data_IF_909981957408
#
_entry.id   IF_909981957408
#
_cell.length_a   1.000
_cell.length_b   1.000
_cell.length_c   1.000
_cell.angle_alpha   90.00
_cell.angle_beta   90.00
_cell.angle_gamma   90.00
#
_symmetry.space_group_name_H-M   'P 1'
#
loop_
_entity.id
_entity.type
_entity.pdbx_description
1 polymer ?
#
# COMPACT_ATOMS: atom_id res chain seq x y z
N UNK A 1 -3.41 -16.40 31.78
CA UNK A 1 -2.11 -15.11 31.84
C UNK A 1 -3.04 -14.51 30.60
N UNK A 2 -3.17 -13.64 30.37
CA UNK A 2 -3.77 -12.60 29.08
C UNK A 2 -1.92 -12.41 28.32
N UNK A 3 -2.30 -12.66 26.89
CA UNK A 3 -1.03 -12.47 26.06
C UNK A 3 -0.44 -11.25 25.94
N UNK A 4 0.56 -10.75 25.38
CA UNK A 4 1.22 -9.68 25.69
C UNK A 4 0.51 -8.43 24.43
N UNK A 5 0.30 -7.20 24.73
CA UNK A 5 -0.46 -6.50 24.22
C UNK A 5 0.29 -5.75 22.84
N UNK A 6 1.63 -5.90 22.82
CA UNK A 6 2.58 -5.82 21.84
C UNK A 6 2.68 -5.86 20.43
N UNK A 7 1.84 -7.34 19.73
CA UNK A 7 1.35 -7.82 18.66
C UNK A 7 0.52 -7.00 17.99
N UNK A 8 -0.09 -5.81 17.95
CA UNK A 8 -0.81 -5.22 17.39
C UNK A 8 -0.36 -4.29 16.53
N UNK A 9 0.14 -3.47 17.20
CA UNK A 9 1.29 -1.96 16.11
C UNK A 9 2.04 -2.82 15.01
N UNK A 10 2.62 -3.85 15.23
CA UNK A 10 3.68 -4.53 14.47
C UNK A 10 3.09 -4.99 13.21
N UNK A 11 1.92 -6.09 13.90
CA UNK A 11 0.90 -6.97 12.83
C UNK A 11 0.56 -5.94 11.87
N UNK A 12 0.18 -4.39 11.67
CA UNK A 12 -0.20 -3.46 10.78
C UNK A 12 0.19 -3.70 9.31
N UNK A 13 1.50 -3.22 9.85
CA UNK A 13 2.69 -3.04 9.14
C UNK A 13 3.27 -3.95 8.16
N UNK A 14 2.55 -5.22 8.88
CA UNK A 14 2.99 -6.55 8.01
C UNK A 14 2.11 -6.92 7.00
N UNK A 15 0.77 -6.06 6.92
CA UNK A 15 -0.28 -6.78 6.16
C UNK A 15 -0.71 -6.25 4.79
N UNK A 16 -0.11 -4.77 4.59
CA UNK A 16 -0.58 -3.58 3.71
C UNK A 16 0.30 -4.17 2.42
N UNK A 17 0.97 -5.14 2.59
CA UNK A 17 1.02 -6.35 0.97
C UNK A 17 -0.25 -6.66 0.39
N UNK A 18 -0.80 -6.42 -0.21
CA UNK A 18 -1.48 -6.65 -1.21
C UNK A 18 -1.42 -6.16 -2.47
N UNK A 19 -1.52 -6.00 -3.35
CA UNK A 19 -1.04 -5.42 -4.38
C UNK A 19 -2.59 -4.53 -4.52
N UNK A 20 -2.60 -3.38 -4.10
CA UNK A 20 -3.67 -2.37 -3.35
C UNK A 20 -3.09 -1.11 -4.54
N UNK A 21 -4.28 -0.81 -5.46
CA UNK A 21 -4.25 0.16 -6.17
C UNK A 21 -4.78 1.19 -5.62
N UNK A 22 -4.15 2.40 -5.12
CA UNK A 22 -3.67 3.95 -5.03
C UNK A 22 -4.67 4.48 -5.35
N UNK A 23 -5.90 5.63 -4.98
CA UNK A 23 -6.57 6.12 -5.89
C UNK A 23 -5.91 7.79 -5.42
N UNK A 24 -5.76 8.89 -6.12
CA UNK A 24 -5.56 10.23 -5.83
C UNK A 24 -6.92 10.35 -5.04
N UNK A 25 -6.49 11.79 -4.31
CA UNK A 25 -7.70 12.42 -3.39
C UNK A 25 -8.71 12.61 -4.20
N UNK A 26 -8.69 13.38 -5.31
CA UNK A 26 -9.39 14.07 -6.17
C UNK A 26 -10.36 13.21 -6.96
N UNK A 27 -9.41 11.90 -7.34
CA UNK A 27 -10.25 10.51 -7.62
C UNK A 27 -11.63 10.20 -6.78
N UNK A 28 -10.62 9.68 -5.70
CA UNK A 28 -11.60 9.43 -4.47
C UNK A 28 -12.74 9.70 -4.36
N UNK A 29 -12.59 11.49 -3.96
CA UNK A 29 -13.43 12.22 -4.04
C UNK A 29 -14.99 12.34 -4.86
N UNK A 30 -14.57 11.90 -6.15
CA UNK A 30 -15.08 12.48 -7.17
C UNK A 30 -16.27 10.55 -6.51
N UNK A 31 -15.12 9.72 -6.73
CA UNK A 31 -16.25 8.64 -6.27
C UNK A 31 -17.14 8.64 -4.97
N UNK A 32 -16.75 9.60 -4.25
CA UNK A 32 -17.45 9.76 -2.81
C UNK A 32 -18.78 10.45 -3.30
N UNK A 33 -18.92 11.52 -4.14
CA UNK A 33 -20.13 12.30 -4.54
C UNK A 33 -20.99 11.41 -5.04
N UNK A 34 -20.49 10.42 -6.69
CA UNK A 34 -21.28 9.49 -7.07
C UNK A 34 -22.02 8.64 -6.31
N UNK A 35 -21.69 8.44 -5.04
CA UNK A 35 -22.04 7.51 -4.26
C UNK A 35 -23.03 8.18 -2.84
N UNK A 36 -22.86 9.36 -3.53
CA UNK A 36 -23.86 10.49 -1.87
C UNK A 36 -23.42 10.74 -1.09
N UNK A 37 -21.80 10.58 -0.76
CA UNK A 37 -20.78 10.71 0.32
C UNK A 37 -20.72 12.72 0.30
N UNK A 38 -21.10 13.37 1.20
CA UNK A 38 -20.55 14.95 0.76
C UNK A 38 -19.25 14.68 1.13
N UNK A 39 -18.82 15.69 0.01
CA UNK A 39 -17.43 16.22 -0.20
C UNK A 39 -17.20 17.72 -0.94
N UNK A 40 -15.98 18.45 -0.23
CA UNK A 40 -16.67 20.04 -0.78
C UNK A 40 -16.10 20.39 -1.77
N UNK A 41 -17.01 21.09 -3.16
CA UNK A 41 -16.18 21.67 -4.10
C UNK A 41 -14.93 21.45 -4.42
N UNK A 42 -14.60 20.78 -5.53
CA UNK A 42 -12.90 21.02 -5.94
C UNK A 42 -12.64 20.61 -7.01
N UNK A 43 -11.76 21.21 -7.88
CA UNK A 43 -10.55 20.44 -9.24
C UNK A 43 -9.54 20.48 -8.69
N UNK A 44 -9.12 19.65 -10.12
CA UNK A 44 -7.86 19.60 -9.92
C UNK A 44 -6.89 20.77 -11.44
N UNK A 45 -5.59 20.96 -10.85
CA UNK A 45 -4.89 21.37 -11.62
C UNK A 45 -3.34 20.92 -12.49
N UNK A 46 -2.88 20.89 -13.27
CA UNK A 46 -1.56 20.82 -13.02
C UNK A 46 -0.78 21.35 -13.56
N UNK A 47 -1.39 23.33 -13.87
CA UNK A 47 -0.72 24.53 -13.85
C UNK A 47 -1.27 25.11 -12.81
N UNK A 48 -0.14 26.50 -12.65
CA UNK A 48 -0.33 27.55 -12.18
C UNK A 48 -1.79 28.16 -12.89
N UNK A 49 -1.89 28.18 -14.00
CA UNK A 49 -3.39 28.88 -14.41
C UNK A 49 -4.54 28.15 -14.14
N UNK A 50 -4.27 26.73 -14.77
CA UNK A 50 -5.86 26.36 -13.95
C UNK A 50 -5.85 26.30 -12.41
N UNK A 51 -4.77 26.02 -11.72
CA UNK A 51 -5.34 26.50 -9.98
C UNK A 51 -6.09 27.74 -10.15
N UNK A 52 -5.31 28.72 -10.54
CA UNK A 52 -5.80 30.20 -10.63
C UNK A 52 -7.61 30.24 -11.27
N UNK A 53 -7.73 29.38 -12.21
CA UNK A 53 -8.68 29.57 -12.63
C UNK A 53 -9.85 28.25 -12.07
N UNK A 54 -9.40 27.54 -11.17
CA UNK A 54 -10.31 26.47 -10.56
C UNK A 54 -10.63 27.27 -9.21
N UNK A 55 -9.65 28.14 -8.97
CA UNK A 55 -10.12 29.11 -7.76
C UNK A 55 -11.48 30.30 -7.77
N UNK A 56 -11.23 30.45 -9.05
CA UNK A 56 -12.26 31.33 -9.58
C UNK A 56 -14.00 30.83 -10.18
N UNK A 57 -13.50 29.54 -9.91
CA UNK A 57 -15.02 28.68 -10.17
C UNK A 57 -15.74 27.45 -9.23
N UNK A 58 -15.14 28.23 -8.20
CA UNK A 58 -15.05 27.67 -7.10
C UNK A 58 -15.75 28.18 -5.85
N UNK A 59 -16.42 28.33 -4.75
CA UNK A 59 -16.97 29.00 -3.98
C UNK A 59 -15.56 29.57 -2.92
N UNK A 60 -15.65 31.16 -2.94
CA UNK A 60 -14.25 31.55 -1.61
C UNK A 60 -15.35 32.01 -0.99
N UNK A 61 -14.25 33.22 -0.06
CA UNK A 61 -13.07 33.53 0.05
C UNK A 61 -12.08 32.57 0.86
N UNK A 62 -12.75 31.62 0.64
CA UNK A 62 -10.94 30.43 1.46
C UNK A 62 -10.91 29.27 0.35
N UNK A 63 -9.84 29.10 -0.04
CA UNK A 63 -9.24 27.92 -0.66
C UNK A 63 -8.28 27.18 -0.03
N UNK A 64 -8.15 25.49 -0.67
CA UNK A 64 -6.78 24.66 0.17
C UNK A 64 -6.65 24.34 -0.95
N UNK A 65 -4.87 24.37 -1.44
CA UNK A 65 -4.42 23.76 -2.58
C UNK A 65 -3.47 22.79 -1.78
N UNK A 66 -4.17 21.31 -2.68
CA UNK A 66 -3.72 20.06 -1.96
C UNK A 66 -2.51 18.68 -3.12
N UNK A 67 -1.20 19.04 -2.51
CA UNK A 67 -0.74 17.67 -3.57
C UNK A 67 -1.37 16.67 -3.81
N UNK A 68 -1.24 16.02 -4.93
CA UNK A 68 -1.95 14.88 -5.27
C UNK A 68 -0.69 14.09 -5.36
N UNK A 69 -0.58 13.01 -4.52
CA UNK A 69 0.32 11.81 -4.22
C UNK A 69 -0.21 11.13 -3.31
N UNK A 70 0.11 9.50 -3.46
CA UNK A 70 -0.14 8.62 -3.09
C UNK A 70 0.00 8.31 -1.25
N UNK A 71 0.54 9.37 -0.42
CA UNK A 71 1.03 9.15 0.70
C UNK A 71 -0.23 9.93 1.84
N UNK A 72 -0.18 9.74 2.61
CA UNK A 72 -0.69 10.28 3.86
C UNK A 72 0.37 10.92 4.68
N UNK A 73 -0.54 12.10 5.46
CA UNK A 73 0.75 12.87 5.89
C UNK A 73 0.66 14.60 5.17
N UNK A 74 0.76 14.25 4.30
CA UNK A 74 0.38 15.64 3.59
C UNK A 74 0.50 17.29 4.34
N UNK A 75 -0.25 17.22 4.97
CA UNK A 75 -0.92 19.02 5.42
C UNK A 75 0.87 18.94 6.48
N UNK A 76 1.51 17.63 6.80
CA UNK A 76 2.69 18.05 8.15
C UNK A 76 3.58 18.15 7.13
N UNK A 77 3.54 17.84 5.46
CA UNK A 77 4.94 17.89 4.85
C UNK A 77 5.17 19.19 3.82
N UNK A 78 4.17 19.78 3.83
CA UNK A 78 3.63 21.07 3.18
C UNK A 78 2.99 21.09 2.03
N UNK A 79 2.47 19.82 1.48
CA UNK A 79 1.89 19.36 0.58
C UNK A 79 -0.08 19.87 0.69
N UNK A 80 0.02 20.92 1.39
CA UNK A 80 -1.61 21.59 2.02
C UNK A 80 -1.25 22.59 1.93
N UNK A 81 -1.67 23.91 1.71
CA UNK A 81 -1.83 25.02 1.73
C UNK A 81 -2.95 25.91 1.93
N UNK A 82 -3.28 26.62 2.99
CA UNK A 82 -4.78 27.40 2.85
C UNK A 82 -4.73 28.66 2.10
N UNK A 83 -5.39 28.74 1.19
CA UNK A 83 -5.13 30.21 0.43
C UNK A 83 -6.13 30.95 0.66
N UNK A 84 -6.58 32.40 0.64
CA UNK A 84 -7.26 33.79 0.67
C UNK A 84 -7.77 35.12 -0.79
N UNK A 85 -6.70 34.06 -1.82
CA UNK A 85 -7.01 34.99 -2.94
C UNK A 85 -6.65 33.81 -4.13
N UNK A 86 -7.16 34.41 -5.07
CA UNK A 86 -6.63 33.41 -6.39
C UNK A 86 -5.30 33.44 -6.59
N UNK A 87 -4.70 34.60 -6.65
CA UNK A 87 -3.09 34.64 -6.49
C UNK A 87 -2.34 34.29 -5.72
N UNK A 88 -2.93 33.58 -4.50
CA UNK A 88 -2.26 32.65 -3.87
C UNK A 88 -2.21 31.28 -3.58
N UNK A 89 -3.93 30.68 -4.03
CA UNK A 89 -3.71 29.33 -4.91
C UNK A 89 -2.85 29.74 -5.96
N UNK A 90 -2.36 30.25 -7.16
CA UNK A 90 -1.41 29.90 -8.17
C UNK A 90 0.16 29.66 -7.46
N UNK A 91 0.35 30.94 -6.33
CA UNK A 91 1.89 30.80 -5.78
C UNK A 91 1.38 29.13 -5.30
N UNK A 92 1.00 28.69 -4.64
CA UNK A 92 0.87 27.40 -4.25
C UNK A 92 1.32 26.42 -4.50
N UNK A 93 0.39 26.63 -5.89
CA UNK A 93 0.27 25.57 -6.90
C UNK A 93 1.49 25.68 -7.66
N UNK A 94 2.02 26.41 -8.02
CA UNK A 94 3.65 26.44 -8.69
C UNK A 94 4.64 25.97 -7.96
N UNK A 95 4.32 26.61 -6.58
CA UNK A 95 5.42 25.97 -5.74
C UNK A 95 5.32 24.30 -5.01
N UNK A 96 4.06 23.73 -5.66
CA UNK A 96 4.22 22.44 -5.14
C UNK A 96 4.53 21.29 -6.53
N UNK A 97 3.98 21.64 -8.03
CA UNK A 97 4.04 21.39 -9.13
C UNK A 97 5.77 20.86 -9.51
N UNK A 98 5.88 20.43 -9.80
CA UNK A 98 7.07 19.43 -10.35
C UNK A 98 8.26 19.23 -8.82
N UNK A 99 7.44 19.49 -7.94
CA UNK A 99 8.46 19.24 -6.51
C UNK A 99 7.68 17.46 -6.37
N UNK A 100 9.13 16.83 -5.18
CA UNK A 100 8.83 15.78 -4.36
C UNK A 100 7.99 16.19 -3.12
N UNK A 101 7.35 15.58 -3.01
CA UNK A 101 6.87 15.30 -1.43
C UNK A 101 7.45 14.27 -0.67
N UNK A 102 7.67 14.33 0.50
CA UNK A 102 8.42 13.29 1.51
C UNK A 102 7.45 13.23 2.47
N UNK A 103 7.07 11.94 3.04
CA UNK A 103 6.55 12.29 4.44
C UNK A 103 6.99 10.74 4.73
N UNK A 104 6.87 10.77 5.99
CA UNK A 104 6.97 9.18 6.46
C UNK A 104 6.26 8.22 5.57
N UNK A 105 6.04 8.21 4.85
CA UNK A 105 5.14 6.94 3.70
C UNK A 105 5.93 6.95 2.63
N UNK A 106 6.63 8.31 2.23
CA UNK A 106 7.10 8.03 1.07
C UNK A 106 8.50 7.64 0.82
N UNK A 107 8.90 7.27 1.94
CA UNK A 107 10.82 7.42 2.55
C UNK A 107 11.45 8.47 2.13
N UNK A 108 12.43 8.49 1.80
CA UNK A 108 13.27 9.82 1.70
C UNK A 108 13.40 10.31 0.55
N UNK A 109 13.49 10.06 -0.75
CA UNK A 109 13.07 10.25 -2.19
C UNK A 109 11.83 10.66 -2.41
N UNK A 110 10.66 10.80 -1.61
CA UNK A 110 9.13 11.12 -1.78
C UNK A 110 8.75 10.83 -2.81
N UNK A 111 7.73 11.59 -3.29
CA UNK A 111 6.75 10.85 -4.65
C UNK A 111 6.82 12.68 -5.40
N UNK A 112 6.55 12.38 -6.81
CA UNK A 112 6.43 13.27 -7.48
C UNK A 112 4.86 14.32 -7.31
N UNK A 113 4.46 15.53 -7.24
CA UNK A 113 3.74 16.51 -7.32
C UNK A 113 3.16 16.42 -8.46
N UNK A 114 2.29 15.95 -9.46
CA UNK A 114 2.06 16.47 -10.77
C UNK A 114 0.85 17.12 -11.12
N UNK A 115 -0.06 16.71 -9.89
CA UNK A 115 -1.28 17.78 -10.24
C UNK A 115 -1.40 18.20 -8.61
N UNK A 116 -2.09 19.36 -8.58
CA UNK A 116 -2.60 19.81 -6.98
C UNK A 116 -4.72 19.43 -7.03
N UNK A 117 -4.64 19.47 -6.07
CA UNK A 117 -6.14 19.78 -6.00
C UNK A 117 -6.79 20.97 -5.19
N UNK A 118 -7.57 22.09 -6.02
CA UNK A 118 -7.80 23.19 -5.32
C UNK A 118 -9.37 22.71 -4.83
N UNK A 119 -9.30 23.12 -3.54
CA UNK A 119 -10.69 22.80 -3.11
C UNK A 119 -11.21 23.89 -2.03
N UNK A 120 -12.73 24.76 -1.76
CA UNK A 120 -13.07 25.32 -1.03
C UNK A 120 -12.89 24.85 0.59
N UNK A 121 -12.46 26.24 0.55
CA UNK A 121 -12.54 26.31 2.51
C UNK A 121 -13.75 25.53 3.17
N UNK A 122 -13.52 24.78 4.05
CA UNK A 122 -14.64 24.25 5.12
C UNK A 122 -14.56 24.75 5.95
N UNK A 123 -15.54 25.33 7.12
CA UNK A 123 -15.67 25.84 8.53
C UNK A 123 -15.54 24.90 9.21
N UNK A 124 -15.09 24.12 9.36
CA UNK A 124 -14.61 23.43 10.91
C UNK A 124 -15.06 23.48 12.07
N UNK A 125 -15.66 22.67 12.95
CA UNK A 125 -15.73 22.57 14.24
C UNK A 125 -15.47 21.53 14.66
N UNK A 126 -15.35 20.38 13.80
CA UNK A 126 -15.19 18.78 14.87
C UNK A 126 -14.41 18.18 13.32
N UNK A 127 -13.17 17.25 13.73
CA UNK A 127 -12.59 16.80 13.12
C UNK A 127 -12.51 15.23 13.47
N UNK A 128 -12.77 14.41 12.83
CA UNK A 128 -13.60 12.58 12.79
C UNK A 128 -12.65 11.80 12.03
N UNK A 129 -12.23 10.25 12.85
CA UNK A 129 -11.72 9.42 11.42
C UNK A 129 -12.93 8.59 11.49
N UNK A 130 -13.08 8.30 10.29
CA UNK A 130 -14.07 6.95 9.44
C UNK A 130 -13.23 5.96 8.53
N UNK A 131 -13.25 4.99 8.86
CA UNK A 131 -12.44 4.14 7.78
C UNK A 131 -13.34 2.61 7.60
N UNK A 132 -13.28 2.01 6.48
CA UNK A 132 -13.76 0.94 5.68
C UNK A 132 -12.93 -0.17 5.45
N UNK A 133 -12.95 -1.00 6.31
CA UNK A 133 -11.54 -2.16 6.06
C UNK A 133 -11.89 -3.85 6.00
N UNK A 134 -11.31 -4.65 5.16
CA UNK A 134 -11.03 -6.10 5.71
C UNK A 134 -10.63 -6.36 6.72
N UNK A 135 -11.41 -6.91 8.12
CA UNK A 135 -10.37 -7.53 8.66
C UNK A 135 -10.12 -9.01 8.44
N UNK A 136 -9.22 -9.73 8.42
CA UNK A 136 -9.17 -10.78 7.89
C UNK A 136 -8.76 -12.04 8.96
N UNK A 137 -8.26 -11.51 9.66
CA UNK A 137 -8.50 -12.60 11.17
C UNK A 137 -9.87 -12.61 11.40
N UNK A 138 -10.75 -11.66 11.49
CA UNK A 138 -12.34 -12.11 11.28
C UNK A 138 -12.75 -12.42 10.19
N UNK A 139 -12.03 -12.41 9.19
CA UNK A 139 -12.89 -12.52 7.63
C UNK A 139 -14.57 -11.32 7.88
N UNK A 140 -14.10 -10.32 8.17
CA UNK A 140 -15.28 -9.79 8.45
C UNK A 140 -15.01 -8.36 7.80
N UNK A 141 -15.80 -7.14 7.62
CA UNK A 141 -15.78 -5.65 7.00
C UNK A 141 -16.00 -5.18 8.14
N UNK A 142 -14.65 -4.74 8.32
CA UNK A 142 -15.13 -3.89 9.23
C UNK A 142 -15.01 -2.30 9.40
N UNK A 143 -15.98 -1.48 10.54
CA UNK A 143 -15.44 -0.06 10.26
C UNK A 143 -14.80 0.43 11.27
N UNK A 144 -13.86 1.53 11.44
CA UNK A 144 -13.39 2.24 12.48
C UNK A 144 -13.46 3.65 12.81
N UNK A 145 -13.76 3.68 13.53
CA UNK A 145 -14.20 5.32 13.33
C UNK A 145 -13.00 6.47 15.28
N UNK A 146 -13.01 6.75 15.04
CA UNK A 146 -12.62 8.08 16.21
C UNK A 146 -13.35 9.96 16.56
N UNK A 147 -13.44 10.06 17.29
CA UNK A 147 -13.47 11.32 17.93
C UNK A 147 -11.83 12.27 17.80
N UNK A 148 -10.88 11.52 17.15
CA UNK A 148 -9.71 12.04 17.46
C UNK A 148 -9.17 12.24 15.55
N UNK A 149 -10.05 13.17 14.75
CA UNK A 149 -9.99 12.99 13.61
C UNK A 149 -8.39 13.87 13.52
N UNK A 150 -7.90 13.58 11.58
CA UNK A 150 -6.86 14.91 11.86
C UNK A 150 -5.10 14.53 12.17
N UNK A 151 -5.37 13.23 12.81
CA UNK A 151 -4.29 12.30 13.34
C UNK A 151 -4.46 11.31 12.51
N UNK A 152 -2.66 10.81 13.02
CA UNK A 152 -2.21 9.38 12.47
C UNK A 152 -3.15 8.58 13.65
N UNK A 153 -4.10 7.87 13.15
CA UNK A 153 -5.16 6.72 13.81
C UNK A 153 -4.01 5.63 14.66
N UNK A 154 -2.98 5.43 13.86
CA UNK A 154 -2.07 4.50 14.28
C UNK A 154 -1.73 4.46 16.19
N UNK A 155 -1.27 5.69 15.71
CA UNK A 155 -0.68 6.81 17.13
C UNK A 155 -1.77 6.94 18.29
N UNK A 156 -2.94 6.95 17.85
CA UNK A 156 -4.41 7.35 18.82
C UNK A 156 -4.47 5.25 19.05
N UNK A 157 -4.47 4.24 18.35
CA UNK A 157 -4.95 3.48 18.32
C UNK A 157 -4.05 2.35 19.54
N UNK A 158 -2.81 2.71 19.43
CA UNK A 158 -1.42 2.69 20.41
C UNK A 158 -1.34 3.72 22.11
N UNK A 159 -1.89 4.84 22.07
CA UNK A 159 -1.89 5.22 22.99
C UNK A 159 -3.22 5.68 23.90
N UNK A 160 -4.56 5.89 22.89
CA UNK A 160 -5.19 5.70 23.42
C UNK A 160 -6.70 4.91 22.85
N UNK A 161 -6.34 3.56 22.90
CA UNK A 161 -7.37 2.39 22.48
C UNK A 161 -8.91 2.16 22.59
N UNK A 162 -8.97 3.29 23.31
CA UNK A 162 -10.73 3.39 24.08
C UNK A 162 -11.61 4.58 23.11
N UNK A 163 -10.56 5.70 22.09
CA UNK A 163 -10.97 6.17 21.86
C UNK A 163 -11.26 5.19 20.02
N UNK A 164 -10.63 3.95 19.81
CA UNK A 164 -11.33 3.72 18.69
C UNK A 164 -12.74 2.90 18.68
N UNK A 165 -13.30 3.29 17.91
CA UNK A 165 -14.95 2.66 18.23
C UNK A 165 -14.43 1.81 17.04
N UNK A 166 -15.12 0.78 17.03
CA UNK A 166 -15.24 0.00 15.95
C UNK A 166 -16.75 -1.21 16.05
N UNK A 167 -17.38 -1.12 14.54
CA UNK A 167 -18.00 -2.38 14.67
C UNK A 167 -17.67 -3.43 13.36
N UNK A 168 -17.98 -4.89 13.29
CA UNK A 168 -18.03 -5.88 12.59
C UNK A 168 -18.94 -6.24 11.82
N UNK A 169 -19.08 -5.74 10.50
CA UNK A 169 -20.03 -5.88 9.67
C UNK A 169 -20.38 -8.08 9.48
N UNK A 170 -21.98 -8.18 9.49
CA UNK A 170 -21.65 -10.00 9.01
C UNK A 170 -22.53 -9.47 7.80
N UNK A 171 -21.81 -10.93 6.89
CA UNK A 171 -21.57 -10.67 5.24
C UNK A 171 -22.75 -10.90 4.89
N UNK A 172 -23.56 -11.41 5.32
CA UNK A 172 -25.22 -12.22 5.00
C UNK A 172 -25.93 -11.01 5.40
N UNK A 173 -26.47 -10.47 6.89
CA UNK A 173 -27.02 -9.41 7.65
C UNK A 173 -26.84 -7.92 6.79
N UNK A 174 -25.16 -7.87 6.13
CA UNK A 174 -24.86 -6.38 5.97
C UNK A 174 -24.97 -5.39 6.70
N UNK A 175 -24.68 -4.36 6.57
CA UNK A 175 -24.62 -3.23 7.36
C UNK A 175 -25.53 -2.80 7.94
N UNK A 176 -25.87 -2.48 9.37
CA UNK A 176 -27.34 -2.98 10.58
C UNK A 176 -27.48 -0.98 10.82
N UNK A 177 -28.32 -0.31 10.57
CA UNK A 177 -28.59 0.78 10.93
C UNK A 177 -28.48 1.18 13.01
N UNK A 178 -28.62 -0.32 13.60
CA UNK A 178 -28.41 0.27 15.03
C UNK A 178 -26.41 0.02 15.27
N UNK A 179 -25.94 -0.52 14.02
CA UNK A 179 -24.42 -0.62 14.01
C UNK A 179 -24.26 1.18 13.83
N UNK A 180 -24.74 1.73 12.56
CA UNK A 180 -24.29 3.10 12.52
C UNK A 180 -24.57 3.93 13.66
N UNK A 181 -26.10 3.71 13.93
CA UNK A 181 -26.16 4.70 15.07
C UNK A 181 -25.59 4.53 16.46
N UNK A 182 -24.85 3.10 16.68
CA UNK A 182 -23.75 2.81 17.83
C UNK A 182 -22.25 3.71 17.71
N UNK A 183 -21.95 3.96 16.43
CA UNK A 183 -20.50 4.84 15.93
C UNK A 183 -21.24 5.88 15.92
N UNK A 184 -22.13 6.71 15.47
CA UNK A 184 -22.51 7.85 15.89
C UNK A 184 -22.85 8.63 16.95
N UNK A 185 -23.49 8.09 18.13
CA UNK A 185 -23.25 8.39 19.60
C UNK A 185 -21.84 7.67 20.00
N UNK A 186 -21.16 7.11 19.75
CA UNK A 186 -19.74 7.16 20.26
C UNK A 186 -18.56 8.37 19.27
N UNK A 187 -19.04 8.45 18.53
CA UNK A 187 -18.19 9.98 18.10
C UNK A 187 -19.17 11.48 18.57
N UNK A 188 -20.14 11.23 19.65
CA UNK A 188 -20.36 12.48 20.04
C UNK A 188 -21.25 13.11 19.02
N UNK A 189 -21.65 12.69 17.87
CA UNK A 189 -23.15 13.28 17.17
C UNK A 189 -24.21 13.13 17.57
N UNK A 190 -24.87 14.32 17.20
CA UNK A 190 -26.46 14.51 17.69
C UNK A 190 -27.70 14.96 16.91
N UNK A 191 -28.66 14.81 17.07
CA UNK A 191 -29.67 15.13 16.43
C UNK A 191 -29.76 14.46 15.18
N UNK A 192 -29.68 15.76 13.66
CA UNK A 192 -29.19 15.22 12.01
C UNK A 192 -28.48 14.46 11.94
N UNK A 193 -27.28 14.67 12.66
CA UNK A 193 -26.23 14.23 12.19
C UNK A 193 -25.88 12.71 12.26
N UNK A 194 -26.72 12.59 13.52
CA UNK A 194 -26.92 10.75 13.55
C UNK A 194 -27.47 9.99 11.77
N UNK A 195 -28.39 10.64 11.01
CA UNK A 195 -28.97 10.01 10.40
C UNK A 195 -28.43 10.42 9.03
N UNK A 196 -27.35 11.77 8.83
CA UNK A 196 -26.60 12.08 7.85
C UNK A 196 -25.31 10.88 7.89
N UNK A 197 -24.47 10.79 9.41
CA UNK A 197 -23.51 9.86 9.68
C UNK A 197 -24.11 8.22 8.58
N UNK A 198 -25.49 7.62 9.22
CA UNK A 198 -26.32 6.62 8.80
C UNK A 198 -26.18 6.57 7.10
N UNK A 199 -26.18 7.67 6.62
CA UNK A 199 -26.44 8.03 5.17
C UNK A 199 -25.23 7.58 4.42
N UNK A 200 -24.16 8.26 5.17
CA UNK A 200 -22.54 8.28 4.66
C UNK A 200 -21.83 6.72 5.15
N UNK A 201 -22.39 6.11 6.09
CA UNK A 201 -22.13 4.72 6.40
C UNK A 201 -22.61 3.90 5.42
N UNK A 202 -23.76 3.96 5.20
CA UNK A 202 -24.19 2.79 4.21
C UNK A 202 -23.89 3.02 2.75
N UNK A 203 -23.77 4.49 2.51
CA UNK A 203 -23.30 4.76 1.01
C UNK A 203 -21.46 3.68 0.82
N UNK A 204 -20.46 4.09 2.29
CA UNK A 204 -19.56 3.79 2.29
C UNK A 204 -19.25 2.27 1.55
N UNK A 205 -20.11 1.98 2.59
CA UNK A 205 -20.16 0.05 3.03
C UNK A 205 -20.80 -0.78 1.53
N UNK A 206 -21.93 0.50 0.99
CA UNK A 206 -22.12 -0.23 -0.58
C UNK A 206 -21.05 -0.05 -1.95
N UNK A 207 -20.26 1.19 -1.16
CA UNK A 207 -18.94 1.46 -2.54
C UNK A 207 -17.96 0.64 -2.30
N UNK A 208 -17.72 0.52 -1.29
CA UNK A 208 -16.67 -0.73 -0.63
C UNK A 208 -16.70 -2.26 -1.45
N UNK A 209 -17.82 -2.57 -1.39
CA UNK A 209 -18.31 -3.93 -2.01
C UNK A 209 -18.64 -3.87 -3.15
N UNK A 210 -19.18 -2.87 -4.12
CA UNK A 210 -19.97 -2.87 -5.51
C UNK A 210 -18.40 -2.35 -6.47
N UNK A 211 -16.97 -1.54 -5.68
CA UNK A 211 -15.98 -1.41 -6.44
C UNK A 211 -14.74 -2.44 -5.98
N UNK A 212 -15.05 -3.32 -5.38
CA UNK A 212 -14.23 -4.61 -4.70
C UNK A 212 -12.66 -3.37 -3.97
N UNK A 213 -13.14 -2.91 -3.10
CA UNK A 213 -12.34 -2.08 -2.15
C UNK A 213 -11.41 -2.71 -1.34
N UNK A 214 -10.17 -2.59 -0.86
CA UNK A 214 -9.39 -3.17 -0.02
C UNK A 214 -9.75 -1.92 1.57
N UNK A 215 -9.33 -0.71 0.90
CA UNK A 215 -9.69 0.08 1.98
C UNK A 215 -10.45 1.60 1.46
N UNK A 216 -11.66 1.85 2.13
CA UNK A 216 -11.86 3.39 2.38
C UNK A 216 -11.55 4.09 3.74
N UNK A 217 -10.95 5.28 3.43
CA UNK A 217 -10.63 6.15 4.91
C UNK A 217 -10.70 7.85 4.55
N UNK A 218 -11.79 8.16 5.41
CA UNK A 218 -11.40 9.90 5.71
C UNK A 218 -11.29 10.12 7.43
N UNK A 219 -10.45 10.65 6.99
CA UNK A 219 -9.51 11.55 8.00
C UNK A 219 -8.97 12.84 7.20
N UNK A 220 -10.10 14.45 7.75
CA UNK A 220 -11.28 14.08 8.45
C UNK A 220 -12.42 13.68 8.08
N UNK A 221 -13.48 13.03 8.88
CA UNK A 221 -14.92 13.55 8.71
C UNK A 221 -14.97 14.42 9.32
N UNK A 222 -15.29 15.55 8.80
CA UNK A 222 -15.81 16.84 9.88
C UNK A 222 -17.09 17.21 9.64
N UNK A 223 -17.50 17.29 11.29
CA UNK A 223 -18.49 18.85 11.44
C UNK A 223 -18.54 19.88 11.13
N UNK A 224 -19.13 20.68 10.28
CA UNK A 224 -19.10 21.77 9.80
C UNK A 224 -19.43 22.60 10.98
N UNK A 225 -19.50 24.09 10.81
CA UNK A 225 -20.11 25.37 12.10
C UNK A 225 -21.41 25.12 11.91
N UNK A 226 -22.04 24.59 10.83
CA UNK A 226 -23.61 24.15 10.68
C UNK A 226 -24.25 23.58 11.33
N UNK A 227 -22.88 22.51 11.57
CA UNK A 227 -23.61 20.44 11.45
C UNK A 227 -23.47 19.71 10.83
N UNK A 228 -23.40 20.31 9.47
CA UNK A 228 -23.45 19.37 8.53
C UNK A 228 -21.95 18.10 8.77
N UNK A 229 -22.38 16.76 8.28
CA UNK A 229 -20.87 16.01 7.96
C UNK A 229 -20.27 15.98 6.71
N UNK A 230 -19.09 16.26 6.49
CA UNK A 230 -18.27 16.42 5.09
C UNK A 230 -17.41 15.43 5.08
N UNK A 231 -16.58 14.93 4.03
CA UNK A 231 -15.76 14.05 4.04
C UNK A 231 -14.29 15.03 3.43
N UNK A 232 -13.37 15.54 4.23
CA UNK A 232 -12.83 16.56 4.43
C UNK A 232 -11.01 16.13 3.43
N UNK A 233 -11.03 14.95 3.44
CA UNK A 233 -10.00 13.85 2.62
C UNK A 233 -10.76 12.73 2.59
N UNK A 234 -9.87 12.15 1.65
CA UNK A 234 -10.57 10.84 0.71
C UNK A 234 -9.32 9.87 0.04
N UNK A 235 -9.35 8.64 1.06
CA UNK A 235 -8.46 7.79 0.43
C UNK A 235 -9.19 6.86 0.16
N UNK A 236 -8.95 5.93 -1.18
CA UNK A 236 -9.44 4.84 -1.69
C UNK A 236 -8.41 3.86 -2.16
N UNK A 237 -8.59 2.79 -1.71
CA UNK A 237 -7.48 1.59 -2.12
C UNK A 237 -8.07 0.45 -2.73
N UNK A 238 -8.55 0.16 -4.13
CA UNK A 238 -8.82 -0.64 -5.01
C UNK A 238 -7.89 -2.21 -4.57
N UNK A 239 -8.66 -3.53 -4.35
CA UNK A 239 -7.92 -4.89 -4.73
C UNK A 239 -7.67 -4.96 -6.27
N UNK A 240 -6.34 -5.23 -6.25
CA UNK A 240 -5.72 -5.01 -7.48
C UNK A 240 -5.80 -6.70 -8.60
N UNK A 241 -6.50 -7.22 -7.46
CA UNK A 241 -7.05 -9.02 -7.88
C UNK A 241 -7.95 -8.49 -8.76
N UNK A 242 -9.14 -7.72 -8.54
CA UNK A 242 -10.70 -7.17 -9.06
C UNK A 242 -10.40 -6.32 -10.12
N UNK A 243 -8.92 -5.84 -10.14
CA UNK A 243 -9.16 -4.79 -11.08
C UNK A 243 -9.61 -5.26 -13.13
N UNK A 244 -9.76 -6.45 -13.12
CA UNK A 244 -10.37 -7.09 -14.59
C UNK A 244 -11.82 -7.20 -14.71
N UNK A 245 -12.65 -6.55 -13.44
CA UNK A 245 -13.84 -6.35 -13.52
C UNK A 245 -13.81 -4.98 -13.01
N UNK A 246 -13.33 -4.49 -13.06
CA UNK A 246 -13.62 -2.70 -12.38
C UNK A 246 -12.66 -1.83 -13.72
N UNK A 247 -12.38 -2.02 -14.98
CA UNK A 247 -12.02 -1.20 -15.71
C UNK A 247 -11.93 0.38 -15.45
N UNK A 248 -13.06 0.75 -15.24
CA UNK A 248 -13.59 2.59 -14.80
C UNK A 248 -12.47 2.45 -14.07
N UNK A 249 -11.99 1.85 -12.77
CA UNK A 249 -11.16 1.83 -11.85
C UNK A 249 -9.35 1.66 -12.67
N UNK A 250 -9.37 0.60 -12.79
CA UNK A 250 -7.95 0.48 -13.41
C UNK A 250 -7.71 1.70 -14.51
N UNK A 251 -8.36 2.33 -14.99
CA UNK A 251 -8.08 3.55 -16.03
C UNK A 251 -7.58 4.78 -15.26
N UNK A 252 -7.69 4.85 -13.85
CA UNK A 252 -7.33 5.51 -13.08
C UNK A 252 -5.81 5.95 -12.20
N UNK A 253 -5.09 4.66 -12.44
CA UNK A 253 -3.70 4.13 -12.22
C UNK A 253 -3.16 5.18 -12.65
N UNK A 254 -2.02 5.60 -11.32
CA UNK A 254 -0.89 6.18 -12.04
C UNK A 254 0.13 6.15 -11.34
N UNK A 255 0.75 5.26 -12.73
CA UNK A 255 2.48 4.30 -12.07
C UNK A 255 3.54 5.44 -11.71
N UNK A 256 3.17 6.56 -11.66
CA UNK A 256 4.41 7.59 -11.18
C UNK A 256 4.17 7.91 -10.03
N UNK A 257 3.38 7.55 -8.90
CA UNK A 257 3.23 7.24 -7.98
C UNK A 257 3.27 6.03 -7.17
N UNK A 258 3.90 4.74 -8.28
CA UNK A 258 4.10 3.49 -7.66
C UNK A 258 5.61 3.24 -7.48
N UNK A 259 6.15 2.34 -6.62
CA UNK A 259 7.79 2.31 -6.67
C UNK A 259 7.83 1.27 -7.65
N UNK A 260 9.10 1.64 -8.25
CA UNK A 260 9.64 1.77 -9.44
C UNK A 260 9.98 0.39 -9.98
N UNK A 261 10.49 -0.34 -9.30
CA UNK A 261 10.59 -1.82 -9.40
C UNK A 261 9.47 -2.69 -8.68
N UNK A 262 8.58 -2.21 -8.26
CA UNK A 262 7.12 -2.95 -8.16
C UNK A 262 6.70 -2.90 -9.49
N UNK A 263 6.59 -2.00 -10.01
CA UNK A 263 5.84 -1.43 -11.37
C UNK A 263 6.49 -2.18 -12.74
N UNK A 264 7.93 -2.05 -12.84
CA UNK A 264 8.83 -3.16 -13.48
C UNK A 264 8.26 -4.47 -13.25
N UNK A 265 8.19 -5.01 -12.01
CA UNK A 265 7.86 -6.69 -12.09
C UNK A 265 6.54 -6.67 -12.38
N UNK A 266 5.69 -5.67 -12.25
CA UNK A 266 3.95 -5.98 -12.97
C UNK A 266 4.21 -6.15 -14.08
N UNK A 267 5.10 -5.27 -15.11
CA UNK A 267 5.25 -5.72 -16.75
C UNK A 267 5.46 -7.11 -17.14
N UNK A 268 6.47 -7.94 -16.09
CA UNK A 268 6.70 -8.89 -16.63
C UNK A 268 5.79 -10.14 -15.52
N UNK A 269 4.78 -10.14 -14.89
CA UNK A 269 3.95 -10.63 -14.42
C UNK A 269 4.18 -11.21 -13.05
N UNK A 270 5.16 -10.55 -12.73
CA UNK A 270 5.82 -11.37 -11.11
C UNK A 270 5.29 -10.25 -9.98
N UNK A 271 5.08 -10.93 -9.03
CA UNK A 271 4.70 -10.55 -7.48
C UNK A 271 5.54 -9.77 -6.86
N UNK A 272 5.89 -8.28 -7.31
CA UNK A 272 7.24 -8.04 -6.39
C UNK A 272 6.88 -6.87 -5.31
N UNK A 273 7.48 -7.32 -3.60
CA UNK A 273 7.37 -6.00 -3.21
C UNK A 273 8.50 -5.41 -2.53
N UNK A 274 9.09 -4.22 -2.58
CA UNK A 274 10.40 -3.60 -1.93
C UNK A 274 10.00 -3.53 -0.33
N UNK A 275 11.29 -4.18 -0.19
CA UNK A 275 11.90 -4.39 1.37
C UNK A 275 13.27 -3.25 2.10
N UNK A 276 13.48 -2.98 3.18
CA UNK A 276 14.41 -2.09 3.68
C UNK A 276 15.81 -3.37 3.73
N UNK A 277 15.84 -4.81 3.61
CA UNK A 277 16.88 -5.49 3.61
C UNK A 277 18.05 -5.38 3.11
N UNK A 278 18.69 -6.30 3.02
CA UNK A 278 20.08 -6.59 2.14
C UNK A 278 20.30 -8.01 1.27
N UNK A 279 19.11 -8.65 1.79
CA UNK A 279 19.24 -10.69 1.29
C UNK A 279 18.34 -10.13 0.30
N UNK A 280 18.24 -10.64 -0.97
CA UNK A 280 16.99 -10.70 -1.95
C UNK A 280 16.68 -11.75 -2.29
N UNK A 281 15.27 -12.13 -2.32
CA UNK A 281 14.34 -13.46 -2.15
C UNK A 281 14.11 -13.31 -3.58
N UNK A 282 13.63 -14.33 -4.03
CA UNK A 282 13.41 -15.06 -5.45
C UNK A 282 12.69 -16.41 -4.87
N UNK A 283 11.31 -16.58 -5.08
CA UNK A 283 10.61 -18.23 -4.78
C UNK A 283 9.44 -18.09 -5.33
N UNK A 284 8.96 -19.56 -5.67
CA UNK A 284 7.66 -19.77 -6.19
C UNK A 284 6.72 -19.77 -5.16
N UNK A 285 5.57 -19.02 -5.64
CA UNK A 285 4.48 -19.04 -4.30
C UNK A 285 4.48 -17.97 -2.87
N UNK A 286 3.60 -17.56 -3.02
CA UNK A 286 3.59 -16.09 -1.89
C UNK A 286 3.59 -16.85 -0.53
N UNK A 287 3.23 -18.05 0.11
CA UNK A 287 3.36 -18.66 1.27
C UNK A 287 4.71 -18.93 1.29
N UNK A 288 5.45 -19.46 0.56
CA UNK A 288 6.91 -19.90 0.27
C UNK A 288 7.38 -18.57 0.66
N UNK A 289 7.29 -17.42 0.47
CA UNK A 289 8.26 -16.70 0.29
C UNK A 289 7.87 -15.79 1.30
N UNK A 290 7.26 -15.93 2.04
CA UNK A 290 6.75 -15.11 3.20
C UNK A 290 7.73 -16.09 4.25
N UNK A 291 7.41 -17.51 4.30
CA UNK A 291 8.06 -18.16 5.06
C UNK A 291 9.94 -18.28 4.87
N UNK A 292 10.09 -18.27 3.62
CA UNK A 292 11.49 -17.72 3.46
C UNK A 292 11.90 -16.71 4.27
N UNK A 293 11.49 -15.48 4.11
CA UNK A 293 11.58 -14.02 4.75
C UNK A 293 12.02 -14.17 6.41
N UNK A 294 10.60 -14.85 6.97
CA UNK A 294 10.63 -15.14 8.22
C UNK A 294 11.90 -16.15 8.89
N UNK A 295 12.47 -17.01 7.86
CA UNK A 295 13.58 -17.96 8.17
C UNK A 295 14.84 -17.23 7.86
N UNK A 296 14.74 -16.10 6.96
CA UNK A 296 15.70 -14.79 6.94
C UNK A 296 16.13 -14.51 8.08
N UNK A 297 14.83 -13.88 8.92
CA UNK A 297 14.89 -12.75 9.73
C UNK A 297 15.39 -13.40 11.15
N UNK A 298 14.77 -15.25 10.93
CA UNK A 298 14.38 -15.82 12.75
C UNK A 298 16.56 -16.08 12.29
N UNK A 299 17.12 -16.48 11.19
CA UNK A 299 18.78 -16.25 11.53
C UNK A 299 19.43 -15.07 11.54
N UNK A 300 18.62 -13.70 11.75
CA UNK A 300 19.23 -12.73 12.13
C UNK A 300 19.79 -12.00 10.94
N UNK A 301 18.97 -12.07 9.67
CA UNK A 301 18.97 -11.24 8.20
C UNK A 301 18.18 -10.63 8.09
N UNK A 302 18.10 -9.66 7.03
CA UNK A 302 16.91 -8.52 6.73
C UNK A 302 16.77 -9.03 4.84
N UNK A 303 15.33 -9.01 4.39
CA UNK A 303 14.98 -9.64 3.31
C UNK A 303 14.73 -8.32 2.41
N UNK A 304 15.59 -7.89 1.69
CA UNK A 304 15.20 -7.19 0.89
C UNK A 304 14.14 -6.90 -0.24
N UNK A 305 13.58 -7.94 -0.18
CA UNK A 305 12.19 -8.04 -1.09
C UNK A 305 11.21 -9.37 -1.26
N UNK A 306 10.00 -9.23 -1.29
CA UNK A 306 9.18 -10.05 -1.26
C UNK A 306 9.19 -10.79 -2.74
N UNK A 307 9.34 -11.69 -3.40
CA UNK A 307 9.41 -11.97 -4.74
C UNK A 307 9.33 -13.43 -5.05
N UNK A 308 7.50 -13.58 -5.37
CA UNK A 308 7.27 -14.52 -6.20
C UNK A 308 6.82 -15.03 -7.84
N UNK A 309 7.65 -16.10 -8.66
CA UNK A 309 7.81 -15.77 -9.65
C UNK A 309 6.67 -16.34 -10.23
N UNK A 310 5.61 -17.31 -9.32
CA UNK A 310 4.52 -18.01 -9.61
C UNK A 310 4.65 -19.33 -9.91
N UNK A 311 3.53 -20.19 -10.15
CA UNK A 311 3.81 -21.90 -10.22
C UNK A 311 3.77 -22.06 -11.64
N UNK A 312 4.12 -21.44 -12.43
CA UNK A 312 4.19 -21.02 -14.21
C UNK A 312 5.66 -20.65 -14.52
N UNK A 313 6.58 -19.86 -14.09
CA UNK A 313 7.68 -19.08 -14.10
C UNK A 313 8.89 -19.94 -15.12
N UNK A 314 8.57 -19.20 -16.26
CA UNK A 314 9.18 -19.62 -17.53
C UNK A 314 10.73 -18.56 -17.23
N UNK A 315 11.90 -19.73 -18.46
CA UNK A 315 13.42 -18.78 -18.11
C UNK A 315 13.18 -17.17 -18.35
N UNK A 316 11.97 -16.54 -18.88
CA UNK A 316 11.89 -14.93 -19.74
C UNK A 316 11.95 -14.28 -17.99
N UNK A 317 10.97 -14.84 -17.20
CA UNK A 317 10.57 -14.73 -16.22
C UNK A 317 11.30 -14.48 -15.04
N UNK A 318 11.99 -16.12 -14.47
CA UNK A 318 13.22 -15.63 -13.95
C UNK A 318 14.57 -15.08 -14.31
N UNK A 319 14.45 -14.74 -15.91
CA UNK A 319 15.69 -13.82 -15.83
C UNK A 319 14.98 -12.33 -15.42
N UNK A 320 14.29 -11.86 -16.02
CA UNK A 320 13.21 -10.34 -15.43
C UNK A 320 13.61 -10.67 -14.08
N UNK A 321 12.80 -11.27 -13.25
CA UNK A 321 13.08 -11.15 -12.11
C UNK A 321 14.90 -10.98 -11.11
N UNK A 322 15.82 -11.82 -11.58
CA UNK A 322 17.33 -11.73 -11.40
C UNK A 322 17.47 -10.26 -11.87
N UNK A 323 17.41 -9.27 -13.00
CA UNK A 323 17.17 -8.16 -13.94
C UNK A 323 16.91 -7.38 -12.44
N UNK A 324 15.48 -7.37 -11.95
CA UNK A 324 15.03 -6.39 -10.98
C UNK A 324 16.15 -6.76 -9.37
N UNK A 325 16.10 -8.08 -9.18
CA UNK A 325 17.13 -7.90 -8.42
C UNK A 325 18.52 -7.35 -7.92
N UNK A 326 19.11 -7.03 -9.08
CA UNK A 326 20.41 -6.96 -9.29
C UNK A 326 20.27 -5.25 -9.45
N UNK A 327 19.37 -4.99 -9.90
CA UNK A 327 18.87 -3.68 -9.81
C UNK A 327 18.86 -2.80 -8.32
N UNK A 328 18.51 -3.87 -7.56
CA UNK A 328 18.70 -3.24 -5.86
C UNK A 328 20.14 -2.99 -5.12
N UNK A 329 20.42 -1.74 -5.39
CA UNK A 329 21.81 -1.26 -4.83
C UNK A 329 22.42 -2.16 -3.35
N UNK A 330 21.32 -2.33 -2.86
CA UNK A 330 20.98 -3.05 -1.00
C UNK A 330 21.15 -4.08 -1.09
N UNK A 331 21.24 -5.16 -2.02
CA UNK A 331 21.20 -6.41 -1.96
C UNK A 331 22.58 -7.33 -1.91
N UNK A 332 22.88 -7.82 -1.06
CA UNK A 332 24.13 -8.40 -0.39
C UNK A 332 24.38 -9.69 -1.09
N UNK A 333 23.22 -10.66 -1.25
CA UNK A 333 23.13 -12.03 -1.36
C UNK A 333 21.91 -12.32 -1.59
N UNK A 334 21.84 -13.33 -3.04
CA UNK A 334 20.30 -13.74 -3.40
C UNK A 334 20.10 -15.06 -2.74
N UNK A 335 19.09 -15.09 -2.81
CA UNK A 335 18.22 -16.12 -1.73
C UNK A 335 17.12 -16.85 -2.96
N UNK A 336 17.63 -18.04 -3.68
CA UNK A 336 16.67 -18.72 -4.72
C UNK A 336 16.14 -19.63 -3.62
N UNK A 337 14.78 -20.08 -3.64
CA UNK A 337 13.62 -20.87 -3.10
C UNK A 337 13.01 -21.48 -3.77
N UNK A 338 13.54 -22.30 -4.45
CA UNK A 338 12.02 -23.25 -5.26
C UNK A 338 11.71 -24.88 -4.72
N UNK A 339 10.16 -24.88 -4.82
CA UNK A 339 9.67 -25.70 -5.00
C UNK A 339 8.88 -26.84 -6.02
N UNK A 340 9.53 -27.27 -6.65
CA UNK A 340 8.77 -27.62 -8.06
C UNK A 340 7.88 -29.25 -7.51
N UNK A 341 6.55 -28.10 -7.58
CA UNK A 341 5.32 -29.31 -7.61
C UNK A 341 5.29 -28.54 -9.32
N UNK A 342 4.32 -28.24 -9.74
CA UNK A 342 4.00 -27.65 -10.64
C UNK A 342 5.17 -27.02 -11.84
N UNK A 343 5.94 -26.41 -11.06
CA UNK A 343 7.37 -25.95 -11.73
C UNK A 343 8.55 -26.72 -11.98
N UNK A 344 9.01 -27.28 -12.52
CA UNK A 344 10.06 -28.26 -12.92
C UNK A 344 11.27 -27.23 -12.47
N UNK A 345 12.36 -27.78 -11.72
CA UNK A 345 13.51 -27.04 -10.94
C UNK A 345 14.32 -27.10 -11.96
N UNK A 346 14.63 -28.02 -12.94
CA UNK A 346 15.69 -28.04 -13.95
C UNK A 346 14.92 -26.66 -15.28
N UNK A 347 14.30 -26.27 -15.18
CA UNK A 347 13.65 -25.27 -16.36
C UNK A 347 14.52 -23.57 -15.33
N UNK A 348 14.07 -23.82 -14.28
CA UNK A 348 14.39 -22.65 -13.02
C UNK A 348 16.00 -22.30 -13.06
N UNK A 349 16.56 -23.69 -12.96
CA UNK A 349 18.34 -24.02 -13.08
C UNK A 349 18.54 -23.35 -14.47
N UNK A 350 18.07 -23.26 -15.36
CA UNK A 350 18.25 -23.52 -16.55
C UNK A 350 18.02 -21.84 -16.68
N UNK A 351 17.44 -21.06 -16.11
CA UNK A 351 16.36 -19.75 -16.38
C UNK A 351 17.64 -18.78 -15.03
N UNK A 352 18.50 -19.29 -14.46
CA UNK A 352 19.34 -19.15 -13.31
C UNK A 352 20.79 -18.86 -14.07
N UNK A 353 21.35 -19.82 -14.73
CA UNK A 353 22.21 -19.87 -15.21
C UNK A 353 22.21 -18.56 -16.20
N UNK A 354 20.92 -18.67 -17.35
CA UNK A 354 20.93 -18.19 -18.09
C UNK A 354 21.26 -16.19 -17.61
N UNK A 355 20.35 -16.18 -16.65
CA UNK A 355 20.04 -15.03 -15.72
C UNK A 355 21.57 -14.40 -15.21
N UNK A 356 22.36 -15.09 -14.55
CA UNK A 356 23.78 -15.03 -13.97
C UNK A 356 24.92 -14.64 -14.91
N UNK A 357 24.70 -15.62 -16.16
CA UNK A 357 25.71 -15.28 -17.53
C UNK A 357 25.19 -14.09 -18.46
N UNK A 358 24.27 -13.56 -18.45
CA UNK A 358 23.85 -12.60 -19.13
C UNK A 358 23.51 -11.13 -18.18
N UNK A 359 23.22 -11.54 -16.86
CA UNK A 359 23.52 -10.23 -16.08
C UNK A 359 24.75 -9.42 -15.17
N UNK A 360 25.72 -10.49 -15.08
CA UNK A 360 27.06 -10.12 -14.80
C UNK A 360 26.61 -10.19 -13.29
N UNK A 361 26.16 -11.21 -12.84
CA UNK A 361 26.25 -10.88 -11.52
C UNK A 361 27.27 -10.98 -10.05
N UNK A 362 27.52 -10.64 -9.53
CA UNK A 362 28.77 -10.08 -9.00
C UNK A 362 28.25 -10.28 -7.28
N UNK A 363 26.87 -11.36 -7.08
CA UNK A 363 26.35 -11.43 -6.09
C UNK A 363 26.59 -12.39 -4.94
N UNK A 364 26.87 -13.29 -4.41
CA UNK A 364 26.58 -14.76 -4.11
C UNK A 364 24.95 -15.37 -3.88
N UNK A 365 25.16 -15.78 -4.68
CA UNK A 365 23.90 -16.71 -5.04
C UNK A 365 23.70 -18.22 -4.45
N UNK A 366 22.35 -18.25 -3.05
CA UNK A 366 22.29 -19.28 -3.17
C UNK A 366 21.06 -20.47 -3.04
N UNK A 367 21.10 -21.03 -3.54
CA UNK A 367 19.44 -22.24 -4.30
C UNK A 367 19.22 -23.41 -3.56
N UNK A 368 18.37 -23.00 -3.00
CA UNK A 368 17.61 -24.56 -2.35
C UNK A 368 15.87 -24.92 -3.64
N UNK A 369 16.79 -26.06 -4.28
CA UNK A 369 15.90 -27.12 -5.33
C UNK A 369 15.10 -27.82 -4.65
N UNK A 370 13.41 -28.12 -4.25
CA UNK A 370 12.85 -29.35 -3.97
C UNK A 370 11.89 -29.84 -4.75
N UNK A 371 11.89 -30.79 -5.08
CA UNK A 371 10.09 -31.34 -6.17
C UNK A 371 11.03 -31.96 -7.44
N UNK A 372 9.90 -31.57 -8.28
CA UNK A 372 10.17 -32.37 -9.72
C UNK A 372 11.70 -32.12 -10.34
N UNK A 373 12.49 -33.01 -10.92
CA UNK A 373 13.10 -32.69 -11.65
C UNK A 373 14.61 -31.44 -10.60
N UNK A 374 14.50 -31.75 -9.41
CA UNK A 374 15.14 -31.46 -8.50
C UNK A 374 16.94 -31.62 -8.76
N UNK A 375 16.87 -33.07 -8.57
CA UNK A 375 18.55 -33.80 -8.59
C UNK A 375 19.05 -32.96 -10.14
N UNK A 376 18.40 -33.08 -10.92
CA UNK A 376 18.89 -32.56 -12.49
C UNK A 376 19.48 -31.63 -12.54
N UNK A 377 18.41 -30.42 -12.21
CA UNK A 377 18.66 -28.62 -12.02
C UNK A 377 20.52 -28.65 -10.90
N UNK A 378 19.84 -29.59 -9.59
CA UNK A 378 21.52 -29.57 -9.03
C UNK A 378 22.47 -29.54 -10.04
N UNK A 379 22.38 -30.99 -10.37
CA UNK A 379 23.62 -30.84 -11.28
C UNK A 379 23.77 -29.91 -12.76
N UNK A 380 22.89 -29.40 -13.09
CA UNK A 380 23.06 -28.33 -13.89
C UNK A 380 23.68 -27.00 -13.01
N UNK A 381 23.28 -26.40 -12.32
CA UNK A 381 24.08 -25.50 -11.46
C UNK A 381 25.33 -25.85 -11.35
N UNK A 382 25.31 -26.75 -10.72
CA UNK A 382 27.01 -27.48 -10.41
C UNK A 382 27.84 -27.13 -11.63
N UNK A 383 27.19 -28.32 -12.96
CA UNK A 383 28.04 -27.86 -13.87
C UNK A 383 28.40 -26.44 -14.93
N UNK A 384 27.78 -25.83 -14.19
CA UNK A 384 27.81 -24.17 -14.82
C UNK A 384 28.81 -23.13 -14.23
N UNK A 385 29.11 -23.93 -14.01
CA UNK A 385 31.18 -23.05 -13.39
C UNK A 385 30.68 -21.65 -12.59
N UNK A 386 29.01 -21.26 -12.09
CA UNK A 386 29.29 -20.34 -11.53
C UNK A 386 29.10 -20.49 -9.92
N UNK A 387 29.63 -18.95 -9.23
CA UNK A 387 29.54 -19.25 -7.40
C UNK A 387 28.68 -19.38 -6.96
N UNK A 388 27.34 -20.85 -7.72
CA UNK A 388 26.48 -20.87 -6.89
C UNK A 388 26.57 -21.68 -5.78
N UNK A 389 25.82 -21.40 -4.78
CA UNK A 389 25.78 -22.27 -3.30
C UNK A 389 24.46 -23.26 -3.28
N UNK A 390 24.72 -24.58 -3.28
CA UNK A 390 23.64 -25.16 -3.17
C UNK A 390 23.03 -25.04 -1.57
N UNK A 391 22.03 -25.36 -1.35
CA UNK A 391 21.39 -25.71 0.28
C UNK A 391 20.34 -26.68 0.55
N UNK A 392 20.87 -27.49 1.48
CA UNK A 392 20.09 -28.59 1.63
C UNK A 392 18.46 -28.69 2.05
N UNK A 393 18.33 -27.47 2.69
CA UNK A 393 16.95 -27.42 3.19
C UNK A 393 17.20 -25.25 3.27
N UNK A 394 15.68 -25.21 3.57
CA UNK A 394 15.26 -23.96 3.88
C UNK A 394 15.87 -23.24 4.54
N UNK A 395 16.11 -23.57 6.24
CA UNK A 395 17.20 -23.08 7.15
C UNK A 395 18.54 -22.97 6.91
N UNK A 396 19.07 -24.03 6.45
CA UNK A 396 20.47 -24.36 5.65
C UNK A 396 20.66 -22.97 4.67
N UNK A 397 19.35 -22.60 3.43
CA UNK A 397 19.34 -21.57 2.55
C UNK A 397 19.70 -20.00 3.20
N UNK A 398 18.74 -20.08 4.49
CA UNK A 398 18.46 -18.93 4.70
C UNK A 398 20.02 -18.57 5.44
N UNK A 399 20.63 -19.43 6.51
CA UNK A 399 21.64 -19.38 7.12
C UNK A 399 22.48 -19.09 5.95
N UNK A 400 23.14 -19.72 5.14
CA UNK A 400 23.94 -19.44 4.38
C UNK A 400 24.10 -18.06 3.81
N UNK A 401 22.86 -17.83 3.09
CA UNK A 401 22.39 -16.22 2.47
C UNK A 401 22.57 -15.07 3.57
N UNK A 402 22.26 -15.30 5.32
CA UNK A 402 22.82 -14.33 5.88
C UNK A 402 24.44 -13.97 6.28
N UNK A 403 24.81 -15.30 6.49
CA UNK A 403 26.69 -15.39 6.05
C UNK A 403 26.98 -14.64 5.31
N UNK A 404 26.44 -14.92 3.91
CA UNK A 404 27.18 -14.40 2.44
C UNK A 404 26.90 -13.08 2.49
N UNK A 405 25.82 -12.75 2.98
CA UNK A 405 25.29 -11.04 3.09
C UNK A 405 26.21 -10.36 4.10
N UNK A 406 27.16 -11.14 4.86
CA UNK A 406 28.26 -9.86 5.67
C UNK A 406 27.31 -10.00 7.12
N UNK A 407 25.90 -10.78 7.76
CA UNK A 407 24.89 -11.27 8.56
C UNK A 407 25.76 -12.06 9.67
N UNK A 408 25.95 -11.89 11.20
CA UNK A 408 26.15 -12.66 12.46
C UNK A 408 24.61 -13.74 12.44
N UNK A 409 25.18 -15.21 11.78
CA UNK A 409 23.79 -16.03 11.97
C UNK A 409 23.67 -16.38 13.15
N UNK A 410 22.34 -15.88 13.81
CA UNK A 410 21.60 -16.42 15.63
C UNK A 410 21.44 -17.30 15.24
N UNK A 411 22.54 -18.48 16.32
CA UNK A 411 21.77 -19.71 16.54
C UNK A 411 20.26 -20.06 17.54
#
# INVERSE_FOLDING_TARGET
MPAPRRAFATRFKAFEYNAAMNLHEYQSKRIFAEYGVPVPGGKVASTEAEAVAAAGELPGPVWVVKAQVHAGGRGKAGGVKLCRSAPEVGKAAAAMLGQRLVTPQTGATGLPIHQVYVESGSAIARELYLSVLLDRERSRIAFVASAAGGMNIEEVAAKEPEKILRIDVDPVAGLQGYQCRRLAFGLGLEGRQIAEFESIARALYRLYLERDLSLVEINPLIVTKDGALVALDAKINVDANALFRQAALAALRDPSQEDEMERQAAEHELNYVSLDGNIACMVNGAGLAMATMDLIKLHGGEPANFLDVGGTATAERVTAAFRLILSNARARAILVNIFGGIVRCDVIAEGIIQAVKVAGVNLPVVVRLEGTNADKARALLAASGLAITVAKDVSDAATKAVRLAGGRVKR
#
